data_IF_109765825883
#
_entry.id   IF_109765825883
#
_cell.length_a   1.000
_cell.length_b   1.000
_cell.length_c   1.000
_cell.angle_alpha   90.00
_cell.angle_beta   90.00
_cell.angle_gamma   90.00
#
_symmetry.space_group_name_H-M   'P 1'
#
loop_
_entity.id
_entity.type
_entity.pdbx_description
1 polymer ?
#
# COMPACT_ATOMS: atom_id res chain seq x y z
N UNK A 1 -2.23 -43.47 41.67
CA UNK A 1 -2.91 -43.04 40.37
C UNK A 1 -3.12 -41.33 40.61
N UNK A 2 -2.72 -40.37 41.14
CA UNK A 2 -3.39 -39.24 41.81
C UNK A 2 -1.90 -38.07 41.54
N UNK A 3 -1.54 -38.21 40.62
CA UNK A 3 0.01 -37.33 40.45
C UNK A 3 0.03 -37.18 39.08
N UNK A 4 -0.71 -37.39 38.14
CA UNK A 4 -0.50 -36.96 36.35
C UNK A 4 -1.54 -36.05 36.15
N UNK A 5 -2.34 -35.78 37.19
CA UNK A 5 -3.32 -34.44 36.63
C UNK A 5 -3.00 -33.44 36.57
N UNK A 6 -1.64 -32.54 36.56
CA UNK A 6 -1.13 -31.86 37.10
C UNK A 6 0.00 -30.81 35.83
N UNK A 7 -0.01 -31.49 34.43
CA UNK A 7 0.34 -31.72 33.53
C UNK A 7 -0.05 -31.20 32.48
N UNK A 8 -1.67 -30.48 32.69
CA UNK A 8 -2.02 -29.23 31.72
C UNK A 8 -1.51 -28.25 31.61
N UNK A 9 -0.21 -28.31 30.68
CA UNK A 9 0.79 -27.29 30.53
C UNK A 9 -0.12 -26.38 29.59
N UNK A 10 -0.45 -25.49 30.08
CA UNK A 10 -0.92 -23.71 29.41
C UNK A 10 -0.05 -23.64 29.23
N UNK A 11 -0.14 -23.94 27.67
CA UNK A 11 0.54 -23.11 26.21
C UNK A 11 -0.06 -21.55 26.55
N UNK A 12 0.26 -21.04 27.66
CA UNK A 12 0.11 -19.50 27.20
C UNK A 12 0.97 -19.55 26.18
N UNK A 13 0.37 -19.39 24.54
CA UNK A 13 0.90 -18.52 23.67
C UNK A 13 1.03 -16.84 24.22
N UNK A 14 2.32 -16.97 24.61
CA UNK A 14 3.13 -15.51 25.01
C UNK A 14 3.19 -14.67 23.25
N UNK A 15 2.07 -14.52 23.57
CA UNK A 15 2.36 -13.62 21.81
C UNK A 15 3.25 -11.97 21.83
N UNK A 16 4.45 -12.57 21.84
CA UNK A 16 5.16 -11.56 21.70
C UNK A 16 4.80 -10.39 21.09
N UNK A 17 3.88 -9.25 21.22
CA UNK A 17 3.73 -8.07 20.29
C UNK A 17 5.38 -7.23 20.48
N UNK A 18 5.98 -7.92 19.70
CA UNK A 18 7.50 -6.95 19.26
C UNK A 18 6.85 -5.67 18.99
N UNK A 19 7.99 -5.15 19.20
CA UNK A 19 7.35 -3.57 18.29
C UNK A 19 8.31 -3.07 16.96
N UNK A 20 8.14 -4.17 16.59
CA UNK A 20 9.41 -4.38 15.46
C UNK A 20 8.60 -4.69 13.96
N UNK A 21 7.64 -3.72 13.86
CA UNK A 21 7.06 -3.42 12.38
C UNK A 21 6.42 -4.57 12.07
N UNK A 22 5.46 -4.27 10.85
CA UNK A 22 4.76 -5.13 10.12
C UNK A 22 5.49 -6.68 9.72
N UNK A 23 5.24 -7.68 9.76
CA UNK A 23 5.87 -8.77 8.80
C UNK A 23 5.45 -8.97 7.44
N UNK A 24 5.99 -9.66 6.93
CA UNK A 24 6.39 -9.64 5.51
C UNK A 24 4.85 -10.13 5.09
N UNK A 25 4.55 -11.05 5.87
CA UNK A 25 3.21 -11.68 5.54
C UNK A 25 2.30 -10.33 5.12
N UNK A 26 1.80 -9.06 5.61
CA UNK A 26 1.25 -8.29 6.34
C UNK A 26 1.31 -7.67 4.79
N UNK A 27 2.17 -7.47 3.60
CA UNK A 27 1.92 -7.21 2.47
C UNK A 27 1.02 -7.75 1.76
N UNK A 28 0.61 -8.84 1.73
CA UNK A 28 -0.61 -9.00 0.89
C UNK A 28 -1.95 -8.57 1.20
N UNK A 29 -2.39 -8.41 2.40
CA UNK A 29 -3.38 -7.87 2.69
C UNK A 29 -3.02 -6.32 3.48
N UNK A 30 -2.60 -6.23 3.98
CA UNK A 30 -2.12 -4.60 4.63
C UNK A 30 -2.58 -4.61 5.70
N UNK A 31 -2.77 -5.69 6.28
CA UNK A 31 -3.49 -6.01 7.77
C UNK A 31 -2.07 -6.65 8.25
N UNK A 32 -2.67 -5.61 9.92
CA UNK A 32 -1.90 -6.06 11.27
C UNK A 32 -2.04 -7.51 11.76
N UNK A 33 -0.22 -8.25 11.74
CA UNK A 33 -0.78 -9.13 12.66
C UNK A 33 -0.89 -9.37 13.90
N UNK A 34 -2.19 -8.83 14.73
CA UNK A 34 -2.28 -8.97 16.05
C UNK A 34 -3.52 -9.39 16.13
N UNK A 35 -3.95 -10.46 16.97
CA UNK A 35 -5.56 -11.48 17.42
C UNK A 35 -5.87 -10.55 17.91
N UNK A 36 -7.34 -11.19 17.07
CA UNK A 36 -8.49 -10.26 17.84
C UNK A 36 -8.61 -9.04 17.37
N UNK A 37 -8.00 -8.54 17.08
CA UNK A 37 -8.26 -7.22 16.16
C UNK A 37 -8.91 -6.76 14.90
N UNK A 38 -9.64 -6.15 14.79
CA UNK A 38 -10.47 -5.70 13.74
C UNK A 38 -10.30 -4.26 13.22
N UNK A 39 -10.14 -3.87 11.49
CA UNK A 39 -10.10 -2.77 11.00
C UNK A 39 -11.61 -1.84 11.60
N UNK A 40 -10.97 -0.46 12.06
CA UNK A 40 -12.29 0.16 12.54
C UNK A 40 -13.48 0.83 11.51
N UNK A 41 -14.66 0.57 11.69
CA UNK A 41 -16.01 0.92 10.82
C UNK A 41 -15.84 2.68 10.57
N UNK A 42 -15.44 3.41 11.14
CA UNK A 42 -15.33 4.95 10.93
C UNK A 42 -14.13 5.12 9.80
N UNK A 43 -14.43 6.50 8.81
CA UNK A 43 -13.80 6.51 8.01
C UNK A 43 -12.12 7.33 9.20
N UNK A 44 -11.06 6.62 8.93
CA UNK A 44 -9.99 7.19 9.06
C UNK A 44 -9.85 8.84 9.25
N UNK A 45 -9.34 9.36 10.39
CA UNK A 45 -8.99 10.81 10.33
C UNK A 45 -7.26 10.67 9.41
N UNK A 46 -6.87 10.55 8.63
CA UNK A 46 -5.47 10.01 7.91
C UNK A 46 -5.46 10.33 6.31
N UNK A 47 -5.09 11.62 5.88
CA UNK A 47 -4.39 11.48 4.24
C UNK A 47 -3.32 11.40 3.90
N UNK A 48 -3.02 10.66 2.85
CA UNK A 48 -2.02 10.96 2.43
C UNK A 48 -1.79 11.91 1.12
N UNK A 49 -1.16 12.35 1.65
CA UNK A 49 -0.63 13.45 0.37
C UNK A 49 0.80 13.41 -0.36
N UNK A 50 0.86 13.58 -1.96
CA UNK A 50 1.89 13.44 -2.38
C UNK A 50 2.82 14.97 -3.03
N UNK A 51 4.13 15.20 -3.05
CA UNK A 51 4.26 16.35 -3.71
C UNK A 51 3.60 16.47 -5.28
N UNK A 52 3.26 15.59 -6.19
CA UNK A 52 3.36 15.35 -7.44
C UNK A 52 2.08 14.59 -7.96
N UNK A 53 0.93 15.19 -8.54
CA UNK A 53 -0.20 14.02 -8.78
C UNK A 53 0.25 13.31 -10.12
N UNK A 54 1.44 13.66 -10.61
CA UNK A 54 1.78 13.00 -11.48
C UNK A 54 2.83 12.50 -11.20
N UNK A 55 3.65 10.98 -11.41
CA UNK A 55 4.67 10.49 -11.35
C UNK A 55 5.33 10.01 -12.69
N UNK A 56 6.51 10.13 -12.19
CA UNK A 56 7.75 9.89 -13.95
C UNK A 56 8.22 9.09 -13.28
N UNK A 57 8.48 7.76 -13.86
CA UNK A 57 9.27 6.59 -13.91
C UNK A 57 10.83 6.98 -13.37
N UNK A 58 11.17 6.25 -12.20
CA UNK A 58 12.80 6.91 -11.63
C UNK A 58 12.66 8.51 -11.33
N UNK A 59 11.68 9.13 -10.96
CA UNK A 59 11.48 10.92 -9.81
C UNK A 59 11.33 10.45 -8.66
N UNK A 60 11.76 10.78 -7.84
CA UNK A 60 11.28 10.93 -6.64
C UNK A 60 9.85 11.49 -6.62
N UNK A 61 9.37 10.92 -5.70
CA UNK A 61 7.91 11.10 -4.98
C UNK A 61 7.84 11.55 -3.64
N UNK A 62 7.51 12.54 -3.23
CA UNK A 62 7.47 12.78 -1.60
C UNK A 62 6.34 12.47 -1.22
N UNK A 63 5.72 11.79 -0.15
CA UNK A 63 4.68 11.27 0.29
C UNK A 63 4.85 11.60 1.86
N UNK A 64 3.55 11.99 2.32
CA UNK A 64 3.42 12.67 3.90
C UNK A 64 1.81 11.76 4.40
N UNK A 65 1.79 11.86 5.06
CA UNK A 65 1.11 11.09 6.19
C UNK A 65 0.22 12.52 6.93
N UNK A 66 -0.79 13.46 6.95
CA UNK A 66 -1.93 14.18 7.41
C UNK A 66 -2.75 13.57 8.35
N UNK A 67 -2.61 13.92 9.51
CA UNK A 67 -3.50 14.16 11.05
C UNK A 67 -3.11 13.74 11.96
N UNK A 68 -3.58 13.20 12.64
CA UNK A 68 -3.38 12.92 14.55
C UNK A 68 -1.86 12.06 14.46
N UNK A 69 -1.07 12.18 15.17
CA UNK A 69 0.16 11.37 15.24
C UNK A 69 -0.26 9.52 15.19
N UNK A 70 0.83 9.35 15.59
CA UNK A 70 0.60 7.72 14.68
C UNK A 70 1.63 7.09 14.97
N UNK A 71 1.59 5.40 15.54
CA UNK A 71 2.95 4.83 16.12
C UNK A 71 3.23 3.90 15.07
N UNK A 72 2.04 3.14 14.40
CA UNK A 72 2.74 2.31 13.49
C UNK A 72 1.91 2.22 12.46
N UNK A 73 2.77 2.06 10.79
CA UNK A 73 2.66 2.39 9.56
C UNK A 73 3.35 0.75 8.68
N UNK A 74 2.51 1.09 7.87
CA UNK A 74 2.87 0.06 6.40
C UNK A 74 2.62 0.70 5.03
N UNK A 75 3.81 1.38 4.65
CA UNK A 75 3.72 1.98 3.42
C UNK A 75 3.91 1.01 2.64
N UNK A 76 2.95 0.79 1.26
CA UNK A 76 3.43 0.24 0.27
C UNK A 76 2.73 1.10 -1.26
N UNK A 77 3.47 1.15 -2.58
CA UNK A 77 2.83 1.55 -3.53
C UNK A 77 2.45 0.45 -4.22
N UNK A 78 1.26 0.22 -4.67
CA UNK A 78 0.93 -0.59 -5.39
C UNK A 78 0.10 -0.31 -6.77
N UNK A 79 0.20 -1.09 -7.94
CA UNK A 79 -0.43 -0.84 -9.15
C UNK A 79 -2.08 -1.05 -8.86
N UNK A 80 -2.67 -0.30 -9.85
CA UNK A 80 -4.53 -0.73 -9.45
C UNK A 80 -4.65 -2.43 -9.57
N UNK A 81 -5.28 -3.26 -9.07
CA UNK A 81 -5.91 -4.17 -9.59
C UNK A 81 -4.38 -5.31 -8.76
N UNK A 82 -3.07 -5.10 -8.56
CA UNK A 82 -1.85 -5.63 -8.14
C UNK A 82 -1.76 -5.58 -6.63
N UNK A 83 -1.89 -6.57 -5.85
CA UNK A 83 -1.13 -6.37 -4.18
C UNK A 83 0.43 -6.54 -4.28
N UNK A 84 1.17 -6.22 -5.37
CA UNK A 84 2.42 -6.40 -5.72
C UNK A 84 2.74 -4.95 -5.00
N UNK A 85 4.19 -5.05 -4.44
CA UNK A 85 4.64 -3.54 -3.90
C UNK A 85 5.14 -3.25 -5.89
N UNK A 86 5.40 -1.99 -5.97
CA UNK A 86 5.78 -1.29 -7.11
C UNK A 86 6.54 -0.27 -6.77
N UNK A 87 7.64 -0.49 -7.39
CA UNK A 87 8.69 0.76 -7.36
C UNK A 87 9.70 0.68 -6.26
N UNK A 88 10.67 1.56 -5.66
CA UNK A 88 10.89 1.27 -4.43
C UNK A 88 11.13 2.73 -3.16
N UNK A 89 10.82 2.50 -2.32
CA UNK A 89 11.46 3.76 -1.37
C UNK A 89 12.82 3.47 -1.56
N UNK A 90 12.65 5.13 -0.61
CA UNK A 90 14.13 5.53 -0.34
C UNK A 90 14.56 5.41 1.19
N UNK A 91 15.69 5.39 1.80
CA UNK A 91 15.96 5.50 3.19
C UNK A 91 14.70 5.93 3.99
N UNK A 92 14.51 4.89 4.66
CA UNK A 92 13.39 5.30 6.05
C UNK A 92 13.47 6.59 6.66
N UNK A 93 12.36 7.32 7.02
CA UNK A 93 13.03 8.12 8.03
C UNK A 93 13.13 7.74 9.41
N UNK A 94 13.42 8.40 10.55
CA UNK A 94 13.89 8.06 11.98
C UNK A 94 12.13 6.86 11.95
N UNK A 95 12.27 6.16 13.03
CA UNK A 95 11.49 5.23 13.78
C UNK A 95 10.74 4.40 12.36
N UNK A 96 11.37 4.54 11.56
CA UNK A 96 10.78 3.60 10.78
C UNK A 96 11.68 2.80 9.62
N UNK A 97 12.09 1.72 8.69
CA UNK A 97 12.51 0.76 8.28
C UNK A 97 12.05 0.38 7.51
N UNK A 98 13.08 -0.32 6.10
CA UNK A 98 12.19 -1.18 5.17
C UNK A 98 11.34 -2.30 5.70
N UNK A 99 10.41 -2.64 4.77
CA UNK A 99 9.88 -3.92 5.02
C UNK A 99 10.02 -4.87 3.03
N UNK A 100 10.58 -6.17 3.03
CA UNK A 100 10.40 -6.80 1.80
C UNK A 100 9.40 -7.35 1.59
N UNK A 101 8.74 -6.70 0.61
CA UNK A 101 7.15 -6.80 -0.23
C UNK A 101 7.48 -7.56 -1.12
N UNK A 102 6.99 -8.65 -1.72
CA UNK A 102 7.08 -9.03 -3.44
C UNK A 102 8.14 -9.42 -3.73
N UNK A 103 8.92 -9.78 -2.79
CA UNK A 103 11.04 -9.91 -3.27
C UNK A 103 11.70 -8.68 -3.72
N UNK A 104 11.26 -7.66 -3.09
CA UNK A 104 11.55 -5.88 -3.15
C UNK A 104 12.11 -5.53 -1.73
N UNK A 105 13.21 -5.56 -1.18
CA UNK A 105 13.62 -5.18 -0.26
C UNK A 105 13.22 -3.99 0.30
N UNK A 106 12.84 -2.95 -0.67
CA UNK A 106 12.54 -1.89 -0.68
C UNK A 106 11.30 -1.57 -0.91
N UNK A 107 10.43 -2.53 -0.90
CA UNK A 107 9.14 -2.30 -1.52
C UNK A 107 7.83 -1.76 -0.60
N UNK A 108 8.13 -1.73 0.77
CA UNK A 108 7.40 -1.00 1.88
C UNK A 108 8.65 -0.61 2.74
N UNK A 109 7.66 0.69 3.53
CA UNK A 109 8.44 1.14 4.64
C UNK A 109 7.07 0.77 5.63
N UNK A 110 7.85 0.18 7.26
CA UNK A 110 7.06 0.11 8.26
C UNK A 110 7.76 0.32 9.47
N UNK A 111 6.83 0.79 10.84
CA UNK A 111 7.80 1.27 11.52
C UNK A 111 8.60 0.46 12.36
N UNK A 112 9.72 0.65 13.15
CA UNK A 112 10.93 0.15 13.68
C UNK A 112 10.90 0.04 15.01
N UNK A 113 9.66 1.01 15.57
CA UNK A 113 9.19 1.02 17.07
C UNK A 113 8.00 1.87 17.09
N UNK A 114 7.34 1.67 18.09
CA UNK A 114 5.99 2.74 18.97
C UNK A 114 6.55 3.94 19.02
N UNK A 115 7.60 4.96 18.43
CA UNK A 115 7.81 6.06 18.90
C UNK A 115 6.45 7.03 17.92
N UNK A 116 6.21 8.06 18.11
CA UNK A 116 4.91 9.15 17.87
C UNK A 116 5.89 9.44 16.56
N UNK A 117 4.84 9.46 15.52
CA UNK A 117 5.22 10.04 14.04
C UNK A 117 4.24 11.14 13.53
N UNK A 118 4.37 11.78 12.93
CA UNK A 118 3.61 13.15 12.59
C UNK A 118 3.33 13.77 11.31
N UNK A 119 3.05 14.54 10.85
CA UNK A 119 2.95 15.08 9.46
C UNK A 119 4.06 15.74 9.35
N UNK A 120 4.96 15.51 10.03
CA UNK A 120 6.66 16.54 9.82
C UNK A 120 7.41 14.74 8.99
N UNK A 121 6.89 13.90 9.25
CA UNK A 121 7.51 13.02 8.80
C UNK A 121 7.14 12.68 7.80
N UNK A 122 8.76 12.51 6.73
CA UNK A 122 8.57 12.63 5.04
C UNK A 122 9.41 10.91 4.50
N UNK A 123 8.47 10.80 3.58
CA UNK A 123 8.88 9.90 2.85
C UNK A 123 9.07 9.81 1.46
N UNK A 124 9.53 9.15 0.75
CA UNK A 124 10.52 9.87 -0.27
C UNK A 124 10.30 7.74 -1.41
N UNK A 125 9.43 7.92 -1.94
CA UNK A 125 9.26 6.39 -3.58
C UNK A 125 9.57 6.71 -4.58
N UNK A 126 10.16 5.94 -5.42
CA UNK A 126 10.55 6.02 -6.90
C UNK A 126 9.72 5.13 -7.27
N UNK A 127 9.11 5.17 -8.18
CA UNK A 127 8.42 4.21 -9.29
C UNK A 127 8.84 3.96 -10.03
N UNK A 128 9.13 2.38 -10.42
CA UNK A 128 9.80 1.52 -11.34
C UNK A 128 8.76 2.63 -12.91
N UNK A 129 10.04 2.05 -14.33
CA UNK A 129 9.15 1.89 -15.44
C UNK A 129 8.15 0.59 -15.77
N UNK A 130 7.28 0.84 -16.38
CA UNK A 130 6.17 -0.41 -16.69
C UNK A 130 6.97 -0.37 -18.15
N UNK A 131 7.43 -1.57 -18.62
CA UNK A 131 7.69 -2.14 -19.84
C UNK A 131 7.34 -3.35 -20.39
N UNK A 132 6.88 -3.03 -21.89
CA UNK A 132 5.62 -4.04 -22.27
C UNK A 132 6.24 -4.72 -23.64
N UNK A 133 5.65 -6.00 -23.63
CA UNK A 133 6.18 -6.61 -25.35
C UNK A 133 4.62 -6.70 -25.74
N UNK A 134 4.69 -5.64 -26.81
CA UNK A 134 3.05 -5.54 -27.58
C UNK A 134 2.99 -6.16 -29.10
N UNK A 135 2.65 -7.56 -28.88
CA UNK A 135 2.26 -8.42 -29.73
C UNK A 135 1.46 -8.35 -30.73
N UNK A 136 0.66 -7.69 -32.28
CA UNK A 136 0.08 -7.49 -33.26
C UNK A 136 -0.63 -8.59 -33.66
N UNK A 137 0.20 -10.06 -33.92
CA UNK A 137 0.52 -10.94 -34.62
C UNK A 137 1.46 -11.77 -34.55
N UNK A 138 1.37 -13.07 -35.12
CA UNK A 138 2.45 -14.13 -34.59
C UNK A 138 3.82 -13.20 -35.36
N UNK A 139 4.40 -12.33 -36.31
CA UNK A 139 5.40 -11.82 -37.33
C UNK A 139 5.67 -10.36 -36.79
N UNK A 140 4.58 -10.01 -36.17
CA UNK A 140 4.27 -8.35 -35.89
C UNK A 140 3.96 -8.26 -34.30
N UNK A 141 5.77 -7.13 -33.88
CA UNK A 141 4.98 -7.06 -32.26
C UNK A 141 6.49 -6.10 -32.53
N UNK A 142 6.17 -5.13 -31.14
CA UNK A 142 7.19 -4.56 -30.69
C UNK A 142 7.36 -4.85 -29.04
N UNK A 143 8.83 -4.76 -29.21
CA UNK A 143 9.55 -4.78 -27.68
C UNK A 143 9.64 -2.99 -26.74
N UNK A 144 10.07 -3.36 -25.52
CA UNK A 144 10.29 -1.79 -24.65
C UNK A 144 8.89 -0.82 -24.98
N UNK A 145 7.95 -1.31 -25.20
CA UNK A 145 6.94 -0.54 -25.25
C UNK A 145 6.94 0.25 -23.53
N UNK A 146 6.77 1.32 -23.59
CA UNK A 146 7.16 2.03 -21.81
C UNK A 146 5.54 2.74 -21.88
N UNK A 147 4.47 2.38 -20.06
CA UNK A 147 4.10 3.40 -20.25
C UNK A 147 4.25 5.03 -20.25
N UNK A 148 3.23 5.78 -20.44
CA UNK A 148 3.08 7.04 -20.25
C UNK A 148 2.76 6.89 -18.66
N UNK A 149 2.94 8.66 -18.39
CA UNK A 149 2.73 9.13 -16.95
C UNK A 149 1.51 8.88 -16.47
N UNK A 150 1.52 7.47 -15.10
CA UNK A 150 0.28 7.38 -14.58
C UNK A 150 -0.65 8.61 -14.03
N UNK A 151 -1.62 8.21 -14.64
CA UNK A 151 -3.00 9.32 -14.04
C UNK A 151 -3.47 9.34 -12.84
N UNK A 152 -3.47 9.78 -11.47
CA UNK A 152 -4.52 9.01 -10.91
C UNK A 152 -6.13 9.49 -11.12
N UNK A 153 -6.83 8.53 -11.18
CA UNK A 153 -7.80 8.84 -11.71
C UNK A 153 -9.01 9.42 -10.79
N UNK A 154 -9.66 10.75 -11.92
CA UNK A 154 -11.12 11.08 -10.97
C UNK A 154 -12.08 10.89 -12.66
N UNK A 155 -13.45 10.36 -12.01
CA UNK A 155 -14.38 10.44 -12.78
C UNK A 155 -14.79 11.76 -12.81
N UNK A 156 -14.87 12.71 -14.11
CA UNK A 156 -15.34 14.13 -14.56
C UNK A 156 -16.79 14.46 -13.88
N UNK A 157 -17.01 15.03 -12.67
CA UNK A 157 -18.02 16.25 -12.77
C UNK A 157 -18.40 16.82 -13.69
N UNK A 158 -18.85 16.12 -14.72
CA UNK A 158 -19.61 17.46 -15.68
C UNK A 158 -19.53 16.49 -17.38
N UNK A 159 -20.25 15.21 -17.34
CA UNK A 159 -20.94 15.42 -18.24
C UNK A 159 -21.92 14.16 -18.68
N UNK A 160 -23.70 14.70 -18.29
CA UNK A 160 -24.38 13.85 -18.57
C UNK A 160 -25.75 14.90 -19.48
N UNK A 161 -26.57 14.57 -20.45
CA UNK A 161 -25.89 13.64 -21.64
C UNK A 161 -26.38 14.51 -23.05
N UNK A 162 -25.94 14.16 -24.15
CA UNK A 162 -26.79 14.37 -25.40
C UNK A 162 -26.50 13.27 -26.34
N UNK A 163 -27.59 12.38 -26.61
CA UNK A 163 -27.66 11.04 -27.30
C UNK A 163 -27.19 11.78 -28.80
N UNK A 164 -26.55 10.60 -29.56
CA UNK A 164 -27.04 10.36 -31.11
C UNK A 164 -25.45 10.04 -31.67
N UNK A 165 -25.76 8.60 -31.71
CA UNK A 165 -26.07 7.83 -32.59
C UNK A 165 -24.78 6.39 -32.76
N UNK A 166 -25.23 5.13 -32.66
CA UNK A 166 -25.06 3.65 -33.48
C UNK A 166 -23.52 3.40 -33.93
N UNK A 167 -22.43 2.86 -33.27
CA UNK A 167 -22.63 0.94 -33.90
C UNK A 167 -21.64 0.44 -32.44
N UNK A 168 -21.72 -0.53 -32.72
CA UNK A 168 -21.21 -1.32 -32.01
C UNK A 168 -19.53 -1.77 -31.59
N UNK A 169 -19.07 -1.67 -30.01
CA UNK A 169 -17.92 -2.98 -29.74
C UNK A 169 -17.51 -2.97 -28.60
N UNK A 170 -17.11 -3.27 -27.40
CA UNK A 170 -16.47 -3.78 -26.55
C UNK A 170 -15.48 -2.15 -25.67
N UNK A 171 -16.02 -1.04 -24.70
CA UNK A 171 -15.70 -0.71 -23.93
C UNK A 171 -16.04 -1.01 -22.59
N UNK A 172 -14.71 -1.47 -21.91
CA UNK A 172 -14.62 -1.35 -20.15
C UNK A 172 -14.24 -0.18 -19.74
N UNK A 173 -15.18 0.72 -19.63
CA UNK A 173 -14.90 2.15 -18.76
C UNK A 173 -14.05 2.09 -17.55
N UNK A 174 -13.41 2.47 -17.19
CA UNK A 174 -12.72 2.38 -15.67
C UNK A 174 -12.75 3.75 -14.92
N UNK A 175 -13.65 3.91 -13.94
CA UNK A 175 -13.91 4.68 -12.35
C UNK A 175 -13.14 4.34 -11.69
N UNK A 176 -12.17 4.68 -10.85
CA UNK A 176 -11.27 5.19 -9.84
C UNK A 176 -11.66 5.68 -8.94
N UNK A 177 -11.45 5.12 -7.25
CA UNK A 177 -10.04 5.30 -7.25
C UNK A 177 -10.12 4.05 -5.76
N UNK A 178 -8.74 4.10 -5.02
CA UNK A 178 -8.56 4.27 -4.07
C UNK A 178 -7.07 3.56 -3.58
N UNK A 179 -6.61 4.32 -2.36
CA UNK A 179 -5.15 3.79 -2.25
C UNK A 179 -5.62 3.33 -0.14
N UNK A 180 -5.40 2.34 0.39
CA UNK A 180 -5.77 2.08 1.72
C UNK A 180 -4.72 2.07 2.55
N UNK A 181 -4.73 2.38 3.97
CA UNK A 181 -4.13 2.89 4.97
C UNK A 181 -4.89 2.55 6.24
N UNK A 182 -4.19 1.46 7.24
CA UNK A 182 -4.44 1.44 8.53
C UNK A 182 -3.89 2.13 9.13
N UNK A 183 -4.22 3.17 10.36
CA UNK A 183 -3.47 3.71 11.81
C UNK A 183 -4.39 3.93 12.62
N UNK A 184 -4.32 3.32 13.91
CA UNK A 184 -4.93 3.01 15.01
C UNK A 184 -4.22 3.79 16.58
N UNK A 185 -5.28 4.64 17.10
CA UNK A 185 -5.24 4.86 18.13
C UNK A 185 -4.65 4.07 19.46
N UNK A 186 -4.07 4.29 21.06
CA UNK A 186 -4.65 3.79 22.10
C UNK A 186 -5.75 4.69 22.57
N UNK A 187 -6.00 4.66 24.06
CA UNK A 187 -5.29 4.17 25.52
C UNK A 187 -6.72 3.36 26.02
N UNK A 188 -6.67 2.93 26.82
CA UNK A 188 -6.15 1.70 27.85
C UNK A 188 -6.10 0.45 28.47
#
# INVERSE_FOLDING_TARGET
MLLLGLLTLQFLCFVDCYPNGAPTGACKDMMPRHAGVVPQPSPAPYTILTNMKRYLPGMPVTVTIIGPEYRGVLLEARRENFNDAYGSWKIPPPDTKFLQCSGNPQGAITHANTNLKSNTTVYTWIPHDIVATVAQQRTVYWLNVRSNILPSGRYSTADWPTKKTKNAENSCAFYSPNILIFSGPGWS
#
